data_IF_585794620610
#
_entry.id   IF_585794620610
#
_cell.length_a   1.000
_cell.length_b   1.000
_cell.length_c   1.000
_cell.angle_alpha   90.00
_cell.angle_beta   90.00
_cell.angle_gamma   90.00
#
_symmetry.space_group_name_H-M   'P 1'
#
loop_
_entity.id
_entity.type
_entity.pdbx_description
1 polymer ?
#
# COMPACT_ATOMS: atom_id res chain seq x y z
N UNK A 1 -9.15 -3.02 -16.93
CA UNK A 1 -8.29 -4.74 -16.69
C UNK A 1 -7.94 -5.33 -18.45
N UNK A 2 -7.89 -4.67 -19.36
CA UNK A 2 -6.58 -4.98 -20.62
C UNK A 2 -5.49 -4.51 -20.26
N UNK A 3 -4.82 -3.50 -19.54
CA UNK A 3 -3.52 -3.26 -19.45
C UNK A 3 -2.83 -4.55 -18.07
N UNK A 4 -3.69 -4.88 -17.12
CA UNK A 4 -3.22 -6.16 -16.21
C UNK A 4 -2.94 -7.46 -16.63
N UNK A 5 -4.05 -7.73 -17.74
CA UNK A 5 -4.15 -8.73 -18.37
C UNK A 5 -3.33 -9.01 -19.64
N UNK A 6 -3.29 -8.07 -20.52
CA UNK A 6 -2.01 -8.17 -21.24
C UNK A 6 -0.73 -8.43 -21.06
N UNK A 7 -0.27 -7.93 -19.55
CA UNK A 7 1.24 -7.72 -19.01
C UNK A 7 0.97 -9.41 -17.78
N UNK A 8 -0.11 -10.16 -18.14
CA UNK A 8 -0.52 -11.48 -17.29
C UNK A 8 -0.03 -11.41 -15.51
N UNK A 9 -0.48 -9.84 -15.56
CA UNK A 9 -0.37 -9.16 -13.61
C UNK A 9 -2.20 -9.92 -13.27
N UNK A 10 -2.40 -10.56 -12.79
CA UNK A 10 -3.32 -10.87 -11.67
C UNK A 10 -3.76 -9.66 -11.19
N UNK A 11 -5.45 -9.99 -11.43
CA UNK A 11 -5.86 -8.23 -10.64
C UNK A 11 -5.93 -8.69 -9.47
N UNK A 12 -5.58 -7.22 -8.62
CA UNK A 12 -6.55 -7.65 -7.36
C UNK A 12 -7.58 -6.50 -6.98
N UNK A 13 -8.61 -6.40 -6.19
CA UNK A 13 -8.94 -4.81 -5.60
C UNK A 13 -8.27 -4.50 -5.19
N UNK A 14 -8.81 -2.92 -5.41
CA UNK A 14 -7.86 -1.47 -5.04
C UNK A 14 -7.57 -1.42 -3.88
N UNK A 15 -8.46 -2.09 -2.61
CA UNK A 15 -8.48 -2.70 -1.13
C UNK A 15 -6.88 -3.37 -0.89
N UNK A 16 -6.82 -4.35 -1.38
CA UNK A 16 -5.56 -5.34 -1.55
C UNK A 16 -4.65 -4.67 -1.82
N UNK A 17 -4.38 -3.88 -3.34
CA UNK A 17 -3.23 -3.03 -3.78
C UNK A 17 -3.02 -2.33 -2.68
N UNK A 18 -3.93 -1.40 -2.01
CA UNK A 18 -3.45 -0.77 -0.84
C UNK A 18 -2.77 -1.05 0.01
N UNK A 19 -3.06 -1.98 0.63
CA UNK A 19 -2.54 -2.93 1.67
C UNK A 19 -1.19 -3.20 1.12
N UNK A 20 -0.79 -4.01 0.31
CA UNK A 20 0.17 -4.27 -0.48
C UNK A 20 0.93 -3.43 -0.70
N UNK A 21 0.50 -2.07 -1.19
CA UNK A 21 1.45 -0.41 -1.41
C UNK A 21 2.04 -0.11 0.01
N UNK A 22 1.38 -0.38 1.13
CA UNK A 22 1.49 -0.13 2.46
C UNK A 22 3.01 -0.59 2.90
N UNK A 23 2.62 -2.07 3.06
CA UNK A 23 3.68 -2.60 3.12
C UNK A 23 4.76 -2.74 2.59
N UNK A 24 4.74 -2.53 1.13
CA UNK A 24 5.76 -2.58 0.67
C UNK A 24 6.74 -1.18 0.78
N UNK A 25 6.10 -0.01 0.49
CA UNK A 25 6.82 1.07 1.70
C UNK A 25 7.49 1.05 2.51
N UNK A 26 6.43 0.76 3.75
CA UNK A 26 7.37 0.53 5.05
C UNK A 26 8.70 -0.47 5.41
N UNK A 27 8.24 -1.60 4.35
CA UNK A 27 9.35 -2.62 4.31
C UNK A 27 10.84 -1.99 3.27
N UNK A 28 10.31 -1.19 2.78
CA UNK A 28 11.50 -0.19 1.84
C UNK A 28 12.13 1.06 2.68
N UNK A 29 11.75 1.41 3.79
CA UNK A 29 12.49 2.50 4.56
C UNK A 29 11.40 3.65 4.16
N UNK A 30 10.52 3.52 3.33
CA UNK A 30 10.10 4.73 3.18
C UNK A 30 9.34 6.00 4.15
N UNK A 31 9.48 6.88 4.46
CA UNK A 31 8.95 7.73 5.33
C UNK A 31 7.54 7.85 5.29
N UNK A 32 7.39 7.13 6.21
CA UNK A 32 6.03 6.64 7.27
C UNK A 32 4.93 7.67 7.12
N UNK A 33 5.46 9.26 7.36
CA UNK A 33 4.69 9.95 7.62
C UNK A 33 3.79 10.77 5.78
N UNK A 34 4.67 10.22 5.00
CA UNK A 34 4.20 10.41 3.98
C UNK A 34 3.46 9.55 3.25
N UNK A 35 3.61 8.45 3.36
CA UNK A 35 2.96 7.22 3.07
C UNK A 35 1.35 7.19 3.72
N UNK A 36 1.37 7.52 4.60
CA UNK A 36 0.03 8.07 5.61
C UNK A 36 -0.77 9.30 5.36
N UNK A 37 0.02 10.12 5.00
CA UNK A 37 -0.92 11.00 4.04
C UNK A 37 -1.21 10.66 2.60
N UNK A 38 -0.89 9.80 1.65
CA UNK A 38 -1.18 9.27 0.66
C UNK A 38 -2.35 8.67 0.91
N UNK A 39 -2.11 7.85 1.78
CA UNK A 39 -3.26 6.89 2.11
C UNK A 39 -4.54 7.18 2.92
N UNK A 40 -4.53 9.03 3.20
CA UNK A 40 -5.56 9.96 4.02
C UNK A 40 -5.51 8.92 5.26
N UNK A 41 -4.96 8.62 5.82
CA UNK A 41 -4.59 7.91 7.45
C UNK A 41 -4.30 8.89 8.35
N UNK A 42 -4.28 8.72 9.76
CA UNK A 42 -3.32 9.09 10.70
C UNK A 42 -2.18 8.02 10.79
N UNK A 43 -0.87 8.87 10.87
CA UNK A 43 0.61 8.03 11.21
C UNK A 43 0.07 6.86 12.05
N UNK A 44 -0.35 7.12 13.58
CA UNK A 44 -0.80 5.99 14.61
C UNK A 44 -1.83 5.06 13.98
N UNK A 45 -2.50 5.22 13.08
CA UNK A 45 -3.45 3.69 12.73
C UNK A 45 -2.73 3.50 11.52
N UNK A 46 -1.70 3.67 11.06
CA UNK A 46 -1.10 3.01 9.91
C UNK A 46 0.02 2.32 11.02
N UNK A 47 0.78 2.86 11.52
CA UNK A 47 1.78 2.41 12.49
C UNK A 47 1.10 1.39 13.41
N UNK A 48 0.16 1.55 13.92
CA UNK A 48 -0.58 -0.14 14.76
C UNK A 48 -1.44 -0.95 13.59
N UNK A 49 -1.46 -0.74 12.67
CA UNK A 49 -1.91 -1.63 11.96
C UNK A 49 -0.63 -2.51 10.62
N UNK A 50 0.63 -1.67 10.63
CA UNK A 50 2.00 -1.87 9.53
C UNK A 50 2.84 -2.42 10.21
N UNK A 51 3.22 -2.12 11.32
CA UNK A 51 4.52 -2.51 12.17
C UNK A 51 4.33 -3.18 13.14
N UNK A 52 4.54 -4.18 13.37
CA UNK A 52 5.32 -5.12 14.48
C UNK A 52 6.42 -5.35 14.77
#
# INVERSE_FOLDING_TARGET
MAVLKANGIRYRPAYNTRHTYTTVCLKNGLNPVCVASQLGHSLVMLMQRYVK
#
